data_IF_828026334349
#
_entry.id   IF_828026334349
#
_cell.length_a   1.000
_cell.length_b   1.000
_cell.length_c   1.000
_cell.angle_alpha   90.00
_cell.angle_beta   90.00
_cell.angle_gamma   90.00
#
_symmetry.space_group_name_H-M   'P 1'
#
loop_
_entity.id
_entity.type
_entity.pdbx_description
1 polymer ?
#
# COMPACT_ATOMS: atom_id res chain seq x y z
N UNK A 1 -20.52 -25.67 15.31
CA UNK A 1 -19.86 -26.48 14.40
C UNK A 1 -21.10 -26.47 13.44
N UNK A 2 -20.91 -26.58 11.89
CA UNK A 2 -21.71 -26.31 10.30
C UNK A 2 -21.72 -27.88 9.74
N UNK A 3 -22.66 -28.52 10.23
CA UNK A 3 -22.65 -29.94 9.24
C UNK A 3 -23.62 -30.69 9.55
N UNK A 4 -24.96 -30.64 10.24
CA UNK A 4 -26.18 -31.06 10.02
C UNK A 4 -26.78 -31.33 9.25
N UNK A 5 -27.06 -32.92 9.20
CA UNK A 5 -27.98 -33.26 7.47
C UNK A 5 -29.37 -32.74 8.02
N UNK A 6 -29.81 -32.18 7.06
CA UNK A 6 -30.94 -31.34 6.27
C UNK A 6 -31.41 -30.38 6.22
N UNK A 7 -29.68 -29.57 6.12
CA UNK A 7 -29.54 -28.38 4.99
C UNK A 7 -30.37 -28.41 3.54
N UNK A 8 -30.74 -27.38 2.52
CA UNK A 8 -31.23 -27.79 1.25
C UNK A 8 -29.83 -27.45 0.59
N UNK A 9 -29.47 -27.91 -0.29
CA UNK A 9 -28.47 -28.19 -0.89
C UNK A 9 -27.92 -26.85 -1.38
N UNK A 10 -26.80 -26.33 -1.14
CA UNK A 10 -26.13 -24.55 -1.79
C UNK A 10 -26.62 -24.26 -2.41
N UNK A 11 -27.53 -23.32 -2.55
CA UNK A 11 -27.30 -22.30 -3.88
C UNK A 11 -27.29 -22.45 -5.00
N UNK A 12 -27.89 -23.05 -5.87
CA UNK A 12 -26.55 -23.22 -7.34
C UNK A 12 -25.96 -21.83 -7.60
N UNK A 13 -24.90 -21.53 -7.87
CA UNK A 13 -24.07 -20.28 -7.67
C UNK A 13 -24.35 -19.89 -9.51
N UNK A 14 -24.93 -18.78 -9.61
CA UNK A 14 -25.06 -18.32 -10.85
C UNK A 14 -24.04 -18.38 -11.40
N UNK A 15 -24.09 -18.83 -12.57
CA UNK A 15 -22.80 -19.50 -13.69
C UNK A 15 -23.30 -18.12 -14.72
N UNK A 16 -22.55 -16.95 -14.26
CA UNK A 16 -22.59 -15.84 -15.15
C UNK A 16 -21.70 -15.89 -15.89
N UNK A 17 -20.98 -15.21 -17.06
CA UNK A 17 -19.61 -14.74 -17.23
C UNK A 17 -18.76 -13.94 -16.57
N UNK A 18 -17.72 -15.13 -16.45
CA UNK A 18 -16.74 -14.53 -15.28
C UNK A 18 -15.77 -12.77 -15.59
N UNK A 19 -15.73 -11.91 -16.11
CA UNK A 19 -16.07 -10.27 -16.25
C UNK A 19 -15.23 -10.34 -15.13
N UNK A 20 -13.80 -10.62 -16.28
CA UNK A 20 -12.74 -10.05 -15.68
C UNK A 20 -12.12 -8.46 -15.56
N UNK A 21 -11.13 -8.21 -14.39
CA UNK A 21 -11.15 -7.20 -14.89
C UNK A 21 -10.21 -6.61 -15.82
N UNK A 22 -10.05 -5.57 -16.77
CA UNK A 22 -9.28 -4.94 -17.74
C UNK A 22 -8.25 -3.94 -17.03
N UNK A 23 -7.10 -3.64 -17.94
CA UNK A 23 -6.44 -2.62 -17.63
C UNK A 23 -7.34 -0.82 -17.73
N UNK A 24 -8.49 -1.14 -19.00
CA UNK A 24 -9.42 0.27 -18.71
C UNK A 24 -10.14 0.07 -17.50
N UNK A 25 -10.82 -0.43 -16.89
CA UNK A 25 -11.69 -0.86 -16.23
C UNK A 25 -10.91 -0.19 -14.62
N UNK A 26 -9.65 -0.76 -14.46
CA UNK A 26 -8.72 -0.36 -13.37
C UNK A 26 -8.25 1.10 -13.24
N UNK A 27 -8.34 1.42 -14.86
CA UNK A 27 -7.95 2.90 -14.97
C UNK A 27 -9.42 3.85 -14.58
N UNK A 28 -10.54 3.14 -14.88
CA UNK A 28 -11.61 3.55 -14.29
C UNK A 28 -12.01 4.14 -13.28
N UNK A 29 -11.66 2.67 -12.58
CA UNK A 29 -11.83 2.73 -10.79
C UNK A 29 -11.04 3.41 -10.03
N UNK A 30 -9.92 4.24 -10.49
CA UNK A 30 -8.79 4.59 -9.53
C UNK A 30 -9.30 6.13 -10.08
N UNK A 31 -9.54 6.41 -11.01
CA UNK A 31 -10.25 8.03 -11.63
C UNK A 31 -11.52 8.30 -10.48
N UNK A 32 -12.68 7.90 -11.14
CA UNK A 32 -13.51 7.47 -10.22
C UNK A 32 -13.50 7.43 -8.64
N UNK A 33 -12.32 7.04 -8.23
CA UNK A 33 -12.19 7.41 -6.77
C UNK A 33 -11.46 8.22 -6.07
N UNK A 34 -10.16 8.54 -6.71
CA UNK A 34 -9.36 9.08 -6.52
C UNK A 34 -9.66 10.79 -7.10
N UNK A 35 -10.04 10.83 -8.23
CA UNK A 35 -9.96 11.87 -8.57
C UNK A 35 -10.94 12.71 -8.59
N UNK A 36 -12.42 11.84 -9.13
CA UNK A 36 -13.65 12.07 -8.72
C UNK A 36 -14.30 12.00 -7.42
N UNK A 37 -13.81 11.44 -6.64
CA UNK A 37 -14.02 11.46 -5.12
C UNK A 37 -15.07 10.75 -5.40
N UNK A 38 -15.70 9.56 -5.68
CA UNK A 38 -17.29 8.72 -5.60
C UNK A 38 -16.87 8.03 -4.93
N UNK A 39 -18.52 7.84 -4.45
CA UNK A 39 -18.93 6.86 -3.62
C UNK A 39 -18.73 4.97 -4.00
N UNK A 40 -18.14 3.79 -3.41
CA UNK A 40 -18.37 3.04 -4.03
C UNK A 40 -19.89 2.58 -5.19
N UNK A 41 -21.16 2.86 -4.36
CA UNK A 41 -22.24 2.40 -5.05
C UNK A 41 -22.40 3.53 -6.13
N UNK A 42 -21.58 4.76 -6.27
CA UNK A 42 -22.27 5.23 -7.46
C UNK A 42 -20.93 5.20 -8.66
N UNK A 43 -19.85 4.43 -8.19
CA UNK A 43 -18.86 3.81 -8.73
C UNK A 43 -19.24 2.78 -9.63
N UNK A 44 -20.46 1.82 -8.34
CA UNK A 44 -20.98 0.55 -9.33
C UNK A 44 -21.93 0.87 -10.71
N UNK A 45 -22.90 2.10 -11.17
CA UNK A 45 -23.44 2.67 -11.70
C UNK A 45 -22.46 2.60 -12.93
N UNK A 46 -21.08 2.72 -13.07
CA UNK A 46 -20.14 2.77 -14.01
C UNK A 46 -19.63 1.10 -14.48
N UNK A 47 -20.29 0.57 -13.84
CA UNK A 47 -19.48 -1.16 -13.87
C UNK A 47 -20.73 -2.10 -14.18
N UNK A 48 -21.17 -1.98 -15.40
CA UNK A 48 -22.79 -2.93 -15.15
C UNK A 48 -21.99 -4.51 -15.15
N UNK A 49 -22.69 -5.29 -14.17
CA UNK A 49 -22.84 -6.27 -13.42
C UNK A 49 -21.65 -6.70 -12.55
N UNK A 50 -21.02 -5.88 -12.34
CA UNK A 50 -20.06 -5.59 -10.54
C UNK A 50 -20.82 -4.49 -9.97
N UNK A 51 -20.68 -5.61 -8.40
CA UNK A 51 -20.89 -4.94 -7.43
C UNK A 51 -20.13 -3.54 -6.87
N UNK A 52 -20.88 -3.03 -5.74
CA UNK A 52 -19.98 -1.91 -5.22
C UNK A 52 -18.46 -2.51 -4.19
N UNK A 53 -18.63 -3.67 -3.36
CA UNK A 53 -18.47 -4.51 -3.06
C UNK A 53 -16.83 -4.97 -3.54
N UNK A 54 -16.97 -5.24 -5.08
CA UNK A 54 -16.38 -6.74 -5.43
C UNK A 54 -15.31 -4.87 -6.16
N UNK A 55 -15.71 -3.92 -6.72
CA UNK A 55 -15.25 -3.22 -6.95
C UNK A 55 -14.12 -2.58 -5.98
N UNK A 56 -14.55 -2.33 -4.66
CA UNK A 56 -13.99 -1.81 -3.28
C UNK A 56 -12.40 -2.64 -3.40
N UNK A 57 -13.30 -4.25 -3.31
CA UNK A 57 -11.71 -5.27 -2.79
C UNK A 57 -10.97 -4.98 -3.74
N UNK A 58 -11.12 -5.00 -5.44
CA UNK A 58 -10.26 -4.77 -6.25
C UNK A 58 -9.13 -3.59 -5.91
N UNK A 59 -9.71 -2.47 -5.73
CA UNK A 59 -9.19 -1.04 -5.30
C UNK A 59 -8.40 -1.31 -4.31
N UNK A 60 -8.61 -1.73 -2.93
CA UNK A 60 -7.59 -2.10 -2.05
C UNK A 60 -6.69 -2.98 -1.82
N UNK A 61 -6.95 -3.79 -2.81
CA UNK A 61 -6.09 -5.34 -3.21
C UNK A 61 -5.11 -4.96 -4.08
N UNK A 62 -5.35 -4.33 -5.50
CA UNK A 62 -4.66 -4.72 -6.62
C UNK A 62 -4.29 -3.12 -7.00
N UNK A 63 -4.84 -1.83 -6.36
CA UNK A 63 -4.80 -0.32 -7.33
C UNK A 63 -4.49 0.33 -6.37
N UNK A 64 -5.04 0.72 -5.39
CA UNK A 64 -4.35 1.32 -4.00
C UNK A 64 -3.32 1.81 -3.95
N UNK A 65 -2.18 0.47 -3.74
CA UNK A 65 -1.08 0.34 -3.52
C UNK A 65 0.00 1.29 -4.86
N UNK A 66 -0.85 1.75 -6.03
CA UNK A 66 -0.34 2.28 -7.09
C UNK A 66 -0.23 3.57 -7.00
N UNK A 67 -1.24 3.94 -6.26
CA UNK A 67 -1.58 5.63 -5.85
C UNK A 67 -0.92 6.32 -5.29
N UNK A 68 0.21 6.05 -4.44
CA UNK A 68 1.31 6.85 -3.59
C UNK A 68 1.96 7.73 -4.38
N UNK A 69 1.02 8.98 -5.03
CA UNK A 69 1.65 9.97 -5.47
C UNK A 69 2.74 10.63 -4.76
N UNK A 70 3.92 10.21 -4.52
CA UNK A 70 5.11 10.87 -3.73
C UNK A 70 5.29 12.21 -4.08
N UNK A 71 4.72 13.14 -3.02
CA UNK A 71 4.72 14.57 -3.25
C UNK A 71 6.32 15.17 -3.26
N UNK A 72 5.86 15.90 -3.87
CA UNK A 72 7.55 16.82 -3.24
C UNK A 72 7.75 16.64 -2.22
N UNK A 73 7.02 17.13 -1.19
CA UNK A 73 6.77 17.83 0.65
C UNK A 73 7.03 15.75 1.06
N UNK A 74 6.57 15.07 0.70
CA UNK A 74 6.66 13.60 1.73
C UNK A 74 7.69 12.91 1.06
N UNK A 75 8.67 13.33 -0.70
CA UNK A 75 9.90 12.93 -0.68
C UNK A 75 10.97 13.70 -0.01
N UNK A 76 10.57 15.03 0.56
CA UNK A 76 11.46 15.43 1.50
C UNK A 76 11.26 15.60 2.62
N UNK A 77 9.95 15.26 3.41
CA UNK A 77 10.19 14.27 4.38
C UNK A 77 11.31 13.42 4.72
N UNK A 78 10.95 12.08 3.94
CA UNK A 78 11.68 10.86 4.06
C UNK A 78 12.88 11.42 3.69
N UNK A 79 13.61 11.98 3.03
CA UNK A 79 15.13 12.64 2.67
C UNK A 79 15.57 12.65 4.17
N UNK A 80 14.19 13.63 4.96
CA UNK A 80 15.10 14.53 6.46
C UNK A 80 15.08 13.01 7.35
N UNK A 81 14.50 12.13 7.41
CA UNK A 81 14.47 11.24 7.90
C UNK A 81 15.27 10.26 7.92
N UNK A 82 15.66 10.05 6.92
CA UNK A 82 17.08 9.27 6.73
C UNK A 82 18.39 9.41 7.37
N UNK A 83 18.26 11.16 7.25
CA UNK A 83 19.57 11.39 6.66
C UNK A 83 19.53 11.97 8.92
N UNK A 84 18.42 11.70 9.25
CA UNK A 84 18.67 12.13 11.16
C UNK A 84 18.38 10.61 11.47
N UNK A 85 17.94 9.59 10.85
CA UNK A 85 18.30 7.85 11.41
C UNK A 85 19.99 8.04 10.99
N UNK A 86 20.37 8.34 10.11
CA UNK A 86 21.92 8.14 9.75
C UNK A 86 22.66 8.69 10.97
N UNK A 87 22.48 10.21 10.68
CA UNK A 87 22.60 10.93 12.22
C UNK A 87 22.69 10.19 13.47
N UNK A 88 21.67 9.73 13.83
CA UNK A 88 21.38 8.92 15.04
C UNK A 88 22.19 7.57 15.16
N UNK A 89 22.15 7.37 14.22
CA UNK A 89 23.27 5.35 13.99
C UNK A 89 24.10 5.88 14.16
N UNK A 90 25.07 6.99 13.76
CA UNK A 90 26.62 6.74 13.93
C UNK A 90 26.86 7.75 15.65
N UNK A 91 25.69 8.40 16.08
CA UNK A 91 25.79 9.08 17.76
C UNK A 91 25.33 7.77 18.63
N UNK A 92 24.83 7.17 18.42
CA UNK A 92 24.37 5.26 18.87
C UNK A 92 25.72 4.81 18.55
N UNK A 93 26.26 4.59 17.90
CA UNK A 93 28.03 3.86 17.86
C UNK A 93 28.75 4.16 18.71
N UNK A 94 28.83 5.52 18.38
CA UNK A 94 30.27 6.36 18.75
C UNK A 94 29.91 6.61 20.43
N UNK A 95 28.67 6.29 21.23
CA UNK A 95 28.44 5.99 22.46
C UNK A 95 28.81 4.53 22.93
N UNK A 96 28.84 4.18 22.45
CA UNK A 96 29.38 2.20 22.51
C UNK A 96 30.84 2.05 22.09
N UNK A 97 31.48 2.90 21.39
CA UNK A 97 32.90 2.97 21.12
C UNK A 97 33.57 3.11 22.23
N UNK A 98 33.32 4.63 22.87
CA UNK A 98 33.68 5.09 24.01
C UNK A 98 33.56 6.54 24.28
N UNK A 99 33.57 7.11 25.20
CA UNK A 99 33.34 8.46 25.51
C UNK A 99 34.16 9.63 24.62
N UNK A 100 35.22 9.12 23.73
CA UNK A 100 36.41 9.68 23.54
C UNK A 100 36.24 9.65 21.97
N UNK A 101 35.00 9.06 21.32
CA UNK A 101 35.19 9.07 19.86
C UNK A 101 33.90 9.41 19.67
N UNK A 102 33.78 10.48 18.48
CA UNK A 102 32.86 11.17 18.18
C UNK A 102 32.20 10.07 16.88
N UNK A 103 31.00 10.66 16.58
CA UNK A 103 30.08 10.06 15.56
C UNK A 103 30.59 9.85 14.15
N UNK A 104 31.13 11.20 14.08
CA UNK A 104 31.89 11.52 12.66
C UNK A 104 33.15 10.81 12.60
N UNK A 105 33.97 10.33 13.60
CA UNK A 105 34.85 9.43 13.21
C UNK A 105 34.91 8.16 13.40
N UNK A 106 33.43 7.68 14.16
CA UNK A 106 33.18 6.36 13.89
C UNK A 106 32.76 6.18 12.16
N UNK A 107 31.93 7.04 11.96
CA UNK A 107 31.77 6.70 10.44
C UNK A 107 32.92 6.39 9.47
N UNK A 108 33.70 7.88 9.30
CA UNK A 108 35.22 7.89 8.88
C UNK A 108 35.86 6.53 9.01
N UNK A 109 35.76 6.28 9.88
CA UNK A 109 36.66 4.42 10.46
C UNK A 109 35.89 3.30 9.63
N UNK A 110 35.01 3.46 9.61
CA UNK A 110 34.18 2.35 9.08
C UNK A 110 34.00 2.44 7.70
N UNK A 111 33.84 3.50 6.77
CA UNK A 111 34.56 3.89 5.58
C UNK A 111 35.76 3.27 5.49
N UNK A 112 36.94 3.18 6.06
CA UNK A 112 38.13 2.99 5.71
C UNK A 112 38.04 1.27 5.54
N UNK A 113 37.09 0.83 6.35
CA UNK A 113 37.20 -0.75 6.71
C UNK A 113 36.44 -1.84 5.88
N UNK A 114 35.88 -0.76 4.46
CA UNK A 114 35.40 -1.73 3.93
C UNK A 114 35.86 -1.33 2.19
#
# INVERSE_FOLDING_TARGET
LVGQPGMPPPAAKPKGPKIKFTPEDDALLVELKETKNLTWKQIADFFPGRSSGTLQVRYCTKLKAKGVEWSGEMVNKLKSALRDYEADRWRVISNRVGSGVSAAACKEKVAELE
#
